data_IF_206384898363
#
_entry.id   IF_206384898363
#
_cell.length_a   1.000
_cell.length_b   1.000
_cell.length_c   1.000
_cell.angle_alpha   90.00
_cell.angle_beta   90.00
_cell.angle_gamma   90.00
#
_symmetry.space_group_name_H-M   'P 1'
#
loop_
_entity.id
_entity.type
_entity.pdbx_description
1 polymer ?
#
# COMPACT_ATOMS: atom_id res chain seq x y z
N UNK A 1 22.89 -27.65 4.41
CA UNK A 1 24.45 -27.92 4.48
C UNK A 1 24.36 -28.64 5.90
N UNK A 2 24.67 -29.73 5.92
CA UNK A 2 24.70 -30.72 6.84
C UNK A 2 26.15 -30.35 7.66
N UNK A 3 26.66 -29.72 8.36
CA UNK A 3 27.52 -30.27 9.88
C UNK A 3 27.78 -31.44 10.66
N UNK A 4 28.25 -32.29 9.58
CA UNK A 4 29.02 -33.62 10.29
C UNK A 4 30.38 -33.30 11.61
N UNK A 5 30.01 -33.64 12.93
CA UNK A 5 30.77 -33.42 13.96
C UNK A 5 31.50 -34.92 14.09
N UNK A 6 32.48 -35.28 14.09
CA UNK A 6 33.22 -36.73 14.46
C UNK A 6 33.84 -36.32 15.76
N UNK A 7 33.48 -38.09 16.83
CA UNK A 7 34.10 -37.20 17.86
C UNK A 7 35.35 -37.92 18.39
N UNK A 8 35.69 -37.40 18.66
CA UNK A 8 37.44 -37.92 19.23
C UNK A 8 37.90 -37.70 20.92
N UNK A 9 37.95 -39.26 21.30
CA UNK A 9 37.80 -38.73 22.56
C UNK A 9 39.03 -39.02 22.92
N UNK A 10 39.37 -38.33 24.54
CA UNK A 10 40.32 -38.72 25.53
C UNK A 10 40.10 -38.25 26.81
N UNK A 11 39.75 -39.27 27.63
CA UNK A 11 39.10 -39.10 28.88
C UNK A 11 40.65 -38.80 29.31
N UNK A 12 39.91 -37.44 30.37
CA UNK A 12 41.16 -36.68 31.64
C UNK A 12 39.52 -36.15 31.83
N UNK A 13 39.76 -36.69 33.41
CA UNK A 13 38.41 -36.69 34.43
C UNK A 13 38.53 -35.14 34.93
N UNK A 14 38.23 -34.11 34.75
CA UNK A 14 38.17 -33.00 35.60
C UNK A 14 36.20 -32.48 35.68
N UNK A 15 35.75 -32.81 37.06
CA UNK A 15 34.84 -32.29 37.60
C UNK A 15 34.23 -31.02 37.01
N UNK A 16 34.09 -30.55 35.50
CA UNK A 16 33.63 -29.28 35.06
C UNK A 16 31.58 -29.04 35.60
N UNK A 17 31.84 -28.02 36.42
CA UNK A 17 30.54 -28.03 36.92
C UNK A 17 29.79 -27.06 35.67
N UNK A 18 29.01 -27.66 35.05
CA UNK A 18 27.81 -27.39 34.29
C UNK A 18 27.21 -25.62 34.29
N UNK A 19 27.30 -24.69 34.06
CA UNK A 19 26.87 -23.19 34.14
C UNK A 19 25.65 -23.28 33.12
N UNK A 20 24.51 -24.18 33.55
CA UNK A 20 23.65 -23.85 32.39
C UNK A 20 23.68 -22.29 32.19
N UNK A 21 23.69 -21.72 31.56
CA UNK A 21 23.06 -20.28 31.26
C UNK A 21 21.31 -20.35 30.70
N UNK A 22 20.54 -20.17 31.57
CA UNK A 22 19.27 -19.80 30.95
C UNK A 22 19.22 -18.90 30.01
N UNK A 23 19.05 -19.72 28.72
CA UNK A 23 18.63 -18.68 27.69
C UNK A 23 17.59 -18.39 27.38
N UNK A 24 17.68 -16.65 27.97
CA UNK A 24 16.07 -15.60 28.42
C UNK A 24 15.90 -15.49 26.73
N UNK A 25 14.64 -16.01 27.16
CA UNK A 25 13.89 -15.86 25.66
C UNK A 25 13.44 -14.63 25.89
N UNK A 26 13.85 -13.59 25.31
CA UNK A 26 13.79 -12.52 25.07
C UNK A 26 11.58 -11.95 24.94
N UNK A 27 10.66 -11.88 25.93
CA UNK A 27 9.26 -11.49 25.98
C UNK A 27 9.79 -10.38 24.86
N UNK A 28 9.20 -10.76 23.36
CA UNK A 28 8.68 -9.02 22.91
C UNK A 28 7.61 -8.63 23.36
N UNK A 29 7.76 -7.32 23.65
CA UNK A 29 7.42 -6.36 24.19
C UNK A 29 6.43 -6.17 23.12
N UNK A 30 4.74 -5.98 24.33
CA UNK A 30 3.79 -5.55 23.55
C UNK A 30 3.30 -4.38 23.19
N UNK A 31 2.96 -4.18 22.08
CA UNK A 31 3.00 -2.21 21.93
C UNK A 31 1.61 -1.55 22.72
N UNK A 32 2.68 -0.38 22.52
CA UNK A 32 1.88 0.75 23.69
C UNK A 32 0.00 0.83 23.26
N UNK A 33 -0.94 1.22 23.80
CA UNK A 33 -2.06 1.30 23.61
C UNK A 33 -2.58 2.67 24.03
N UNK A 34 -2.83 3.97 22.47
CA UNK A 34 -3.01 4.42 22.78
C UNK A 34 -5.10 5.04 22.36
N UNK A 35 -5.91 5.76 23.23
CA UNK A 35 -7.27 6.57 22.61
C UNK A 35 -6.97 7.93 22.22
N UNK A 36 -6.78 8.24 20.93
CA UNK A 36 -7.57 9.51 20.37
C UNK A 36 -8.95 9.57 20.38
N UNK A 37 -9.42 10.89 20.67
CA UNK A 37 -10.21 11.70 19.99
C UNK A 37 -10.72 13.37 20.34
N UNK A 38 -11.26 13.98 19.21
CA UNK A 38 -11.15 15.12 19.14
C UNK A 38 -11.58 15.83 20.76
N UNK A 39 -12.14 15.09 21.46
CA UNK A 39 -12.97 15.83 23.00
C UNK A 39 -13.49 14.86 23.80
N UNK A 40 -13.30 15.18 25.63
CA UNK A 40 -13.66 14.21 26.17
C UNK A 40 -12.58 13.23 26.64
N UNK A 41 -12.67 12.19 27.09
CA UNK A 41 -11.68 11.46 27.70
C UNK A 41 -10.91 10.46 26.77
N UNK A 42 -9.99 10.95 26.44
CA UNK A 42 -8.65 10.26 26.12
C UNK A 42 -7.13 10.65 26.52
N UNK A 43 -6.01 9.77 25.75
CA UNK A 43 -4.64 10.01 25.98
C UNK A 43 -4.41 10.86 25.65
N UNK A 44 -4.83 10.93 24.08
CA UNK A 44 -4.34 12.29 23.23
C UNK A 44 -5.74 13.30 22.31
N UNK A 45 -5.50 14.12 22.18
CA UNK A 45 -6.64 14.81 21.49
C UNK A 45 -6.24 15.08 19.97
N UNK A 46 -4.96 14.93 19.35
CA UNK A 46 -4.29 14.53 18.00
C UNK A 46 -3.61 13.59 17.77
N UNK A 47 -3.92 12.94 16.83
CA UNK A 47 -3.48 11.76 16.12
C UNK A 47 -1.92 11.84 16.23
N UNK A 48 -1.05 13.18 15.30
CA UNK A 48 0.23 13.14 15.14
C UNK A 48 0.60 13.00 16.63
N UNK A 49 0.46 13.88 17.83
CA UNK A 49 0.98 13.52 19.39
C UNK A 49 0.90 11.92 20.02
N UNK A 50 -0.22 11.37 19.35
CA UNK A 50 -0.08 9.72 19.60
C UNK A 50 1.06 9.12 19.23
N UNK A 51 1.32 9.83 17.81
CA UNK A 51 2.30 9.12 16.93
C UNK A 51 3.73 9.43 18.01
N UNK A 52 4.07 10.43 17.90
CA UNK A 52 5.38 11.27 18.54
C UNK A 52 5.57 10.47 19.62
N UNK A 53 4.07 9.47 20.79
CA UNK A 53 4.58 8.72 21.70
C UNK A 53 4.48 7.75 21.44
N UNK A 54 4.66 7.11 20.36
CA UNK A 54 4.84 5.76 20.12
C UNK A 54 5.99 4.97 20.08
N UNK A 55 6.59 4.08 21.41
CA UNK A 55 7.49 3.61 21.79
C UNK A 55 8.57 2.62 20.83
N UNK A 56 9.59 2.22 20.85
CA UNK A 56 10.20 1.78 19.56
C UNK A 56 9.46 0.27 19.36
N UNK A 57 8.81 -0.36 20.54
CA UNK A 57 7.82 -1.38 19.98
C UNK A 57 6.48 -1.67 19.20
N UNK A 58 6.46 -0.23 18.78
CA UNK A 58 5.24 0.36 18.25
C UNK A 58 4.03 0.54 18.94
N UNK A 59 3.02 1.00 18.44
CA UNK A 59 1.92 1.39 18.95
C UNK A 59 0.28 1.46 18.32
N UNK A 60 -0.29 0.76 19.17
CA UNK A 60 -1.85 0.59 18.85
C UNK A 60 -2.82 1.73 19.32
N UNK A 61 -3.17 2.57 18.14
CA UNK A 61 -4.01 3.86 18.09
C UNK A 61 -5.66 4.08 17.82
N UNK A 62 -6.22 3.53 18.97
CA UNK A 62 -7.69 3.80 18.26
C UNK A 62 -8.10 5.61 18.29
N UNK A 63 -8.60 5.60 17.40
CA UNK A 63 -9.08 6.78 17.01
C UNK A 63 -10.70 7.10 16.97
N UNK A 64 -11.01 7.44 17.74
CA UNK A 64 -12.70 7.95 17.50
C UNK A 64 -13.46 8.47 16.80
N UNK A 65 -14.47 8.08 16.31
CA UNK A 65 -15.13 9.07 14.82
C UNK A 65 -15.22 10.45 15.22
N UNK A 66 -14.84 11.12 13.97
CA UNK A 66 -14.42 12.36 14.13
C UNK A 66 -13.63 12.54 12.79
N UNK A 67 -13.32 14.29 11.98
CA UNK A 67 -13.27 14.69 11.01
C UNK A 67 -11.69 14.98 11.47
N UNK A 68 -10.55 14.99 11.29
CA UNK A 68 -9.39 14.88 11.89
C UNK A 68 -8.28 15.91 10.71
N UNK A 69 -8.00 17.24 10.88
CA UNK A 69 -7.78 18.27 10.12
C UNK A 69 -5.56 17.87 10.97
N UNK A 70 -5.36 16.83 9.76
CA UNK A 70 -4.19 16.56 10.55
C UNK A 70 -2.84 16.26 9.47
N UNK A 71 -2.05 16.91 9.61
CA UNK A 71 -1.03 16.54 8.52
C UNK A 71 0.37 15.25 9.00
N UNK A 72 -0.01 14.49 9.30
CA UNK A 72 0.60 13.11 9.93
C UNK A 72 1.87 12.83 8.82
N UNK A 73 2.66 12.33 9.58
CA UNK A 73 4.12 12.01 9.88
C UNK A 73 4.67 10.94 10.68
N UNK A 74 4.61 9.39 10.20
CA UNK A 74 4.94 8.34 10.66
C UNK A 74 6.04 7.77 10.44
N UNK A 75 7.24 7.76 11.52
CA UNK A 75 8.99 7.09 10.97
C UNK A 75 9.16 5.86 12.44
N UNK A 76 8.31 5.96 13.21
CA UNK A 76 8.25 4.37 14.11
C UNK A 76 7.81 3.50 13.47
N UNK A 77 8.37 2.66 13.83
CA UNK A 77 8.01 1.32 13.17
C UNK A 77 6.42 0.69 14.04
N UNK A 78 6.12 -0.51 13.09
CA UNK A 78 4.80 -0.65 14.20
C UNK A 78 4.00 0.11 14.65
N UNK A 79 3.21 1.12 13.78
CA UNK A 79 2.49 1.53 14.38
C UNK A 79 1.30 1.77 13.27
N UNK A 80 0.14 1.22 14.48
CA UNK A 80 -1.51 0.65 14.23
C UNK A 80 -2.31 1.64 14.36
N UNK A 81 -2.82 2.03 12.88
CA UNK A 81 -4.46 3.71 13.26
C UNK A 81 -5.68 2.59 13.51
N UNK A 82 -6.08 2.56 13.86
CA UNK A 82 -7.97 2.16 13.83
C UNK A 82 -8.55 2.63 14.20
N UNK A 83 -9.64 3.11 13.50
CA UNK A 83 -10.70 3.71 13.01
C UNK A 83 -12.07 3.25 14.43
N UNK A 84 -12.16 3.74 15.45
CA UNK A 84 -13.05 3.08 16.52
C UNK A 84 -15.02 3.47 15.48
N UNK A 85 -15.01 3.59 14.63
CA UNK A 85 -16.53 3.86 13.74
C UNK A 85 -16.62 2.49 13.80
N UNK A 86 -18.33 2.42 13.01
CA UNK A 86 -18.95 1.37 12.39
C UNK A 86 -18.26 1.04 11.15
N UNK A 87 -17.85 2.39 10.73
CA UNK A 87 -17.60 2.34 8.95
C UNK A 87 -16.34 3.41 9.09
N UNK A 88 -15.68 2.95 7.55
CA UNK A 88 -14.64 3.98 7.56
C UNK A 88 -14.55 5.44 7.26
N UNK A 89 -15.62 5.48 6.48
CA UNK A 89 -15.76 7.06 6.83
C UNK A 89 -16.63 7.74 7.99
N UNK A 90 -16.67 7.16 9.47
CA UNK A 90 -17.03 7.68 10.64
C UNK A 90 -15.53 8.61 11.61
N UNK A 91 -14.06 7.84 10.72
CA UNK A 91 -13.20 8.25 11.08
C UNK A 91 -12.24 8.73 9.95
N UNK A 92 -12.15 10.04 9.88
CA UNK A 92 -11.41 10.69 8.80
C UNK A 92 -10.27 11.76 9.19
N UNK A 93 -9.19 11.16 8.36
CA UNK A 93 -7.94 12.11 8.61
C UNK A 93 -7.49 12.87 7.60
N UNK A 94 -7.44 13.91 7.52
CA UNK A 94 -7.80 15.00 6.19
C UNK A 94 -6.91 16.35 6.27
N UNK A 95 -6.31 16.79 4.97
CA UNK A 95 -5.18 17.42 4.45
C UNK A 95 -5.61 18.04 3.40
N UNK A 96 -5.33 19.60 3.25
CA UNK A 96 -5.40 19.94 1.81
C UNK A 96 -4.18 20.34 1.10
N UNK A 97 -2.82 20.02 1.05
CA UNK A 97 -2.11 20.30 0.29
C UNK A 97 -2.02 19.89 -1.27
N UNK A 98 -0.87 20.32 -1.66
CA UNK A 98 -0.93 19.43 -3.25
C UNK A 98 0.44 20.24 -3.48
N UNK A 99 1.77 19.75 -4.46
CA UNK A 99 2.50 20.35 -5.21
C UNK A 99 2.48 21.81 -5.50
N UNK A 100 1.01 22.15 -5.71
CA UNK A 100 1.05 23.20 -6.41
C UNK A 100 1.66 24.77 -5.07
N UNK A 101 1.26 23.96 -3.65
CA UNK A 101 1.44 24.99 -2.70
C UNK A 101 2.35 24.86 -1.59
N UNK A 102 3.23 23.84 -1.55
CA UNK A 102 4.28 22.95 -1.18
C UNK A 102 5.20 22.78 -1.94
N UNK A 103 5.22 23.15 -3.54
CA UNK A 103 6.24 22.99 -4.31
C UNK A 103 6.95 21.62 -4.69
N UNK A 104 6.31 20.47 -4.05
CA UNK A 104 6.60 19.18 -4.23
C UNK A 104 5.53 18.27 -4.07
N UNK A 105 4.95 17.20 -5.29
CA UNK A 105 4.36 16.29 -4.65
C UNK A 105 4.83 15.43 -3.16
N UNK A 106 5.52 15.06 -3.24
CA UNK A 106 6.02 14.24 -2.12
C UNK A 106 5.60 14.81 -0.73
N UNK A 107 5.63 16.15 -0.55
CA UNK A 107 5.24 17.16 0.39
C UNK A 107 3.90 16.96 0.71
N UNK A 108 3.09 16.77 -0.46
CA UNK A 108 1.33 16.72 -0.36
C UNK A 108 0.86 16.06 0.76
N UNK A 109 1.21 15.02 0.53
CA UNK A 109 0.65 13.84 1.44
C UNK A 109 0.06 14.02 3.07
N UNK A 110 -0.94 13.66 3.18
CA UNK A 110 -1.97 13.99 4.59
C UNK A 110 -1.15 13.15 5.39
N UNK A 111 -1.17 11.95 4.90
CA UNK A 111 -0.17 10.72 5.99
C UNK A 111 0.97 10.62 4.82
N UNK A 112 2.09 10.65 5.92
CA UNK A 112 3.40 10.15 4.96
C UNK A 112 3.91 8.89 6.54
N UNK A 113 4.32 7.88 5.91
CA UNK A 113 4.75 6.50 6.70
C UNK A 113 6.33 6.21 6.03
N UNK A 114 7.28 6.27 6.84
CA UNK A 114 9.28 5.98 6.65
C UNK A 114 8.74 4.36 7.26
N UNK A 115 8.46 4.21 8.63
CA UNK A 115 8.09 3.29 9.79
C UNK A 115 7.62 1.71 8.84
N UNK A 116 8.57 1.08 9.24
CA UNK A 116 8.55 -0.27 8.89
C UNK A 116 7.15 -1.17 9.14
N UNK A 117 6.05 -1.61 9.03
CA UNK A 117 5.35 -2.45 9.37
C UNK A 117 3.94 -1.42 9.93
N UNK A 118 3.88 -0.72 9.32
CA UNK A 118 2.24 0.30 9.10
C UNK A 118 1.20 -0.60 9.04
N UNK A 119 0.10 -0.27 10.11
CA UNK A 119 -0.77 -1.22 9.64
C UNK A 119 -1.80 0.18 9.38
N UNK A 120 -3.07 0.19 9.22
CA UNK A 120 -4.48 0.71 9.19
C UNK A 120 -6.00 0.25 8.80
N UNK A 121 -6.75 0.55 9.72
CA UNK A 121 -7.98 -0.27 9.71
C UNK A 121 -8.91 0.51 10.15
N UNK A 122 -10.43 0.63 9.02
CA UNK A 122 -11.58 1.01 9.37
C UNK A 122 -11.27 2.40 9.26
N UNK A 123 -10.74 3.25 8.70
CA UNK A 123 -10.70 4.87 8.63
C UNK A 123 -10.13 5.36 7.23
N UNK A 124 -10.52 6.87 6.90
CA UNK A 124 -10.52 7.37 5.39
C UNK A 124 -9.37 8.23 6.26
N UNK A 125 -8.66 8.16 4.98
CA UNK A 125 -7.44 8.93 4.79
C UNK A 125 -7.87 10.25 3.36
N UNK A 126 -7.94 11.69 3.71
CA UNK A 126 -8.39 12.70 2.44
C UNK A 126 -7.05 13.67 2.60
N UNK A 127 -6.80 13.63 1.08
CA UNK A 127 -6.80 15.06 0.74
C UNK A 127 -7.67 16.21 -0.26
N UNK A 128 -7.56 16.86 1.04
CA UNK A 128 -9.07 18.05 0.10
C UNK A 128 -8.34 18.82 -1.18
N UNK A 129 -7.49 19.25 -1.59
CA UNK A 129 -7.05 20.13 -2.29
C UNK A 129 -7.73 20.26 -3.30
N UNK A 130 -8.16 18.99 -4.46
CA UNK A 130 -9.16 18.81 -5.52
C UNK A 130 -10.65 19.70 -5.02
N UNK A 131 -11.10 19.25 -4.07
CA UNK A 131 -12.45 19.54 -3.43
C UNK A 131 -12.54 21.28 -2.85
N UNK A 132 -11.74 21.85 -2.27
CA UNK A 132 -11.01 22.81 -1.83
C UNK A 132 -10.63 23.63 -3.02
N UNK A 133 -10.62 23.31 -4.21
CA UNK A 133 -10.03 24.11 -5.85
C UNK A 133 -10.93 23.48 -6.25
N UNK A 134 -11.88 23.45 -6.67
CA UNK A 134 -12.13 22.58 -7.70
C UNK A 134 -12.21 23.54 -9.43
N UNK A 135 -11.62 24.44 -9.45
CA UNK A 135 -11.12 24.58 -11.04
C UNK A 135 -10.16 23.94 -11.86
N UNK A 136 -9.97 23.65 -12.67
CA UNK A 136 -9.18 22.94 -13.66
C UNK A 136 -7.64 23.63 -13.43
N UNK A 137 -7.88 25.01 -13.57
CA UNK A 137 -6.70 25.99 -13.16
C UNK A 137 -5.90 25.31 -11.90
N UNK A 138 -6.48 24.71 -10.91
CA UNK A 138 -6.13 25.01 -9.90
C UNK A 138 -5.57 23.09 -9.67
N UNK A 139 -6.21 22.45 -10.26
CA UNK A 139 -6.04 20.68 -10.20
C UNK A 139 -3.87 20.76 -9.96
N UNK A 140 -3.82 19.95 -9.25
CA UNK A 140 -2.43 20.26 -8.69
C UNK A 140 -1.95 18.26 -8.01
N UNK A 141 -0.71 17.94 -8.48
CA UNK A 141 -0.60 16.36 -7.45
C UNK A 141 -1.14 16.87 -6.10
N UNK A 142 -2.08 15.95 -5.24
CA UNK A 142 -2.46 15.97 -3.83
C UNK A 142 -2.38 14.87 -3.37
N UNK A 143 -1.43 13.76 -2.53
CA UNK A 143 -1.02 12.86 -1.86
C UNK A 143 -2.48 12.80 -0.65
N UNK A 144 -3.06 11.71 -0.60
CA UNK A 144 -4.00 11.37 0.76
C UNK A 144 -2.75 10.73 1.19
N UNK A 145 -2.08 9.68 0.87
CA UNK A 145 -1.39 8.25 1.64
C UNK A 145 0.25 8.46 1.06
N UNK A 146 0.96 8.54 1.44
CA UNK A 146 2.67 8.14 0.80
C UNK A 146 3.21 7.23 2.12
N UNK A 147 3.05 5.85 1.14
CA UNK A 147 3.90 4.58 2.25
C UNK A 147 5.11 4.43 1.46
N UNK A 148 6.35 4.23 2.67
CA UNK A 148 7.55 3.78 2.05
C UNK A 148 8.54 3.12 2.88
N UNK A 149 7.58 2.11 3.54
CA UNK A 149 8.06 1.18 4.40
C UNK A 149 7.44 -0.26 4.19
N UNK A 150 8.38 -0.94 4.52
CA UNK A 150 8.29 -2.47 4.46
C UNK A 150 7.26 -3.19 5.18
N UNK A 151 6.67 -3.80 4.52
CA UNK A 151 5.27 -4.71 5.46
C UNK A 151 3.88 -3.64 5.85
N UNK A 152 3.66 -2.99 4.92
CA UNK A 152 2.43 -2.34 5.30
C UNK A 152 1.03 -3.12 4.90
N UNK A 153 0.29 -2.84 6.00
CA UNK A 153 -0.70 -3.43 5.78
C UNK A 153 -2.04 -2.32 6.00
N UNK A 154 -3.37 -2.67 5.19
CA UNK A 154 -4.54 -1.44 5.20
C UNK A 154 -5.83 -2.79 5.06
N UNK A 155 -6.56 -2.58 5.70
CA UNK A 155 -7.50 -3.23 5.52
C UNK A 155 -9.01 -2.12 5.88
N UNK A 156 -10.33 -2.35 4.42
CA UNK A 156 -11.20 -1.27 5.00
C UNK A 156 -10.75 -0.16 5.18
N UNK A 157 -9.36 0.31 4.46
CA UNK A 157 -9.24 1.99 4.52
C UNK A 157 -9.69 2.72 2.97
N UNK A 158 -10.37 3.73 3.31
CA UNK A 158 -10.98 4.50 2.10
C UNK A 158 -9.91 5.54 2.13
N UNK A 159 -9.15 5.77 0.58
CA UNK A 159 -7.92 7.07 0.50
C UNK A 159 -8.42 7.84 -0.78
N UNK A 160 -8.53 8.57 -0.35
CA UNK A 160 -9.25 9.54 -1.86
C UNK A 160 -8.76 10.94 -1.82
N UNK A 161 -8.33 11.14 -2.77
CA UNK A 161 -7.94 12.33 -3.61
C UNK A 161 -8.43 12.81 -4.81
N UNK A 162 -7.32 13.62 -6.00
CA UNK A 162 -7.53 13.76 -6.92
C UNK A 162 -5.97 13.11 -7.90
N UNK A 163 -5.23 13.98 -8.15
CA UNK A 163 -4.06 13.67 -9.22
C UNK A 163 -3.27 13.13 -7.90
N UNK A 164 -2.31 11.73 -8.18
CA UNK A 164 -1.18 11.13 -6.93
C UNK A 164 -2.30 10.63 -5.74
N UNK A 165 -2.64 10.13 -5.73
CA UNK A 165 -3.65 9.95 -4.62
C UNK A 165 -2.82 9.02 -3.46
N UNK A 166 -2.67 7.96 -4.08
CA UNK A 166 -1.79 6.81 -2.82
C UNK A 166 -0.23 6.63 -3.59
N UNK A 167 0.54 7.25 -3.11
CA UNK A 167 2.29 6.99 -3.35
C UNK A 167 2.66 5.82 -2.61
N UNK A 168 2.34 4.75 -3.36
CA UNK A 168 2.82 2.84 -2.93
C UNK A 168 4.76 2.77 -3.59
N UNK A 169 5.29 3.58 -2.55
CA UNK A 169 6.78 3.64 -2.56
C UNK A 169 7.50 2.53 -2.28
N UNK A 170 8.75 2.38 -2.49
CA UNK A 170 9.37 1.82 -1.32
C UNK A 170 11.34 2.89 -1.20
N UNK A 171 12.10 2.70 -0.07
CA UNK A 171 12.97 3.26 0.07
C UNK A 171 14.17 2.26 -0.12
N UNK A 172 13.55 0.82 -0.29
CA UNK A 172 14.66 0.24 -0.41
C UNK A 172 15.26 0.13 -1.56
N UNK A 173 15.37 0.41 -2.68
CA UNK A 173 15.87 -0.20 -3.95
C UNK A 173 16.32 1.28 -4.61
N UNK A 174 16.74 2.31 -3.89
CA UNK A 174 17.55 3.47 -3.97
C UNK A 174 19.00 3.54 -4.46
N UNK A 175 19.67 3.78 -5.43
CA UNK A 175 20.65 3.82 -6.25
C UNK A 175 21.59 3.14 -6.78
N UNK A 176 21.70 1.69 -6.62
CA UNK A 176 22.24 0.67 -7.50
C UNK A 176 21.31 -0.34 -8.20
N UNK A 177 21.10 0.12 -9.64
CA UNK A 177 20.36 -0.67 -10.30
C UNK A 177 20.42 -1.89 -11.25
N UNK A 178 22.40 -2.33 -10.62
CA UNK A 178 22.85 -2.81 -11.26
C UNK A 178 23.02 -4.41 -10.40
N UNK A 179 22.45 -3.79 -9.06
CA UNK A 179 22.15 -5.56 -8.13
C UNK A 179 20.62 -5.64 -7.82
N UNK A 180 20.19 -6.88 -8.17
CA UNK A 180 18.64 -7.18 -7.40
C UNK A 180 18.44 -7.03 -6.06
N UNK A 181 17.14 -6.29 -6.40
CA UNK A 181 16.66 -5.88 -5.00
C UNK A 181 15.39 -5.84 -4.70
N UNK A 182 14.83 -6.12 -3.50
CA UNK A 182 13.54 -6.06 -3.10
C UNK A 182 12.48 -4.64 -2.93
N UNK A 183 11.74 -4.36 -3.23
CA UNK A 183 10.87 -3.59 -2.82
C UNK A 183 10.19 -3.64 -2.03
N UNK A 184 10.35 -2.64 -0.82
CA UNK A 184 9.16 -2.66 0.46
C UNK A 184 8.07 -3.23 -0.23
N UNK A 185 7.46 -3.94 0.78
CA UNK A 185 5.95 -4.68 0.67
C UNK A 185 4.45 -4.24 1.26
N UNK A 186 3.55 -4.08 0.35
CA UNK A 186 2.77 -3.24 0.87
C UNK A 186 1.14 -3.78 0.66
N UNK A 187 0.51 -3.84 1.38
CA UNK A 187 -1.00 -5.01 1.34
C UNK A 187 -2.02 -4.17 1.62
N UNK A 188 -2.67 -4.19 0.84
CA UNK A 188 -4.35 -3.30 0.74
C UNK A 188 -5.31 -4.26 0.27
N UNK A 189 -6.59 -4.32 1.46
CA UNK A 189 -6.97 -5.24 2.03
C UNK A 189 -8.94 -4.71 1.48
N UNK A 190 -9.56 -5.09 0.79
CA UNK A 190 -11.33 -4.24 1.17
C UNK A 190 -10.84 -3.21 1.21
N UNK A 191 -9.98 -2.18 0.91
CA UNK A 191 -9.83 -1.06 0.63
C UNK A 191 -10.31 -0.05 -0.95
N UNK A 192 -11.02 1.13 -0.88
CA UNK A 192 -11.68 2.11 -1.54
C UNK A 192 -10.51 3.30 -1.79
N UNK A 193 -10.28 3.36 -2.97
CA UNK A 193 -9.02 3.94 -3.78
C UNK A 193 -9.84 5.06 -4.57
N UNK A 194 -9.87 6.10 -4.54
CA UNK A 194 -10.19 7.39 -5.22
C UNK A 194 -9.92 8.39 -5.69
N UNK A 195 -9.65 8.64 -7.19
CA UNK A 195 -8.53 9.18 -7.78
C UNK A 195 -9.26 10.13 -9.09
N UNK A 196 -7.61 10.69 -9.80
CA UNK A 196 -8.09 10.39 -11.13
C UNK A 196 -6.86 10.52 -12.08
N UNK A 197 -5.41 11.20 -12.28
CA UNK A 197 -4.72 10.98 -13.05
C UNK A 197 -3.66 10.03 -11.76
N UNK A 198 -3.07 8.94 -12.09
CA UNK A 198 -1.76 8.23 -11.96
C UNK A 198 -2.04 8.26 -10.27
N UNK A 199 -3.45 7.79 -10.08
CA UNK A 199 -4.13 7.70 -8.44
C UNK A 199 -3.48 6.61 -7.84
N UNK A 200 -2.60 5.49 -8.38
CA UNK A 200 -1.49 4.79 -7.64
C UNK A 200 -0.68 4.84 -8.14
N UNK A 201 0.26 5.04 -7.42
CA UNK A 201 2.18 5.47 -8.24
C UNK A 201 2.90 4.89 -7.05
N UNK A 202 4.27 4.96 -8.06
CA UNK A 202 5.15 4.74 -6.86
C UNK A 202 5.73 3.21 -7.34
N UNK A 203 7.06 2.67 -6.78
CA UNK A 203 7.55 1.88 -7.28
C UNK A 203 7.67 0.56 -6.10
N UNK A 204 6.65 0.22 -5.03
CA UNK A 204 6.62 -1.24 -4.00
C UNK A 204 6.16 -1.90 -4.77
N UNK A 205 6.20 -3.28 -3.79
CA UNK A 205 5.21 -4.52 -4.29
C UNK A 205 4.35 -4.47 -3.32
N UNK A 206 3.55 -3.71 -4.28
CA UNK A 206 1.99 -3.56 -3.61
C UNK A 206 0.41 -4.67 -4.13
N UNK A 207 0.27 -5.46 -3.39
CA UNK A 207 -0.95 -6.42 -3.26
C UNK A 207 -2.22 -5.32 -3.21
N UNK A 208 -3.37 -5.28 -4.08
CA UNK A 208 -4.27 -4.30 -3.54
C UNK A 208 -5.22 -6.00 -4.07
N UNK A 209 -6.24 -6.46 -2.91
CA UNK A 209 -6.90 -7.44 -2.49
C UNK A 209 -7.99 -6.87 -2.64
N UNK A 210 -9.21 -7.41 -3.46
CA UNK A 210 -10.57 -7.28 -3.35
C UNK A 210 -10.94 -5.58 -2.74
N UNK A 211 -10.17 -4.66 -3.89
CA UNK A 211 -10.05 -2.91 -3.39
C UNK A 211 -11.53 -2.94 -4.75
N UNK A 212 -12.09 -1.98 -4.04
CA UNK A 212 -12.44 -0.69 -5.18
C UNK A 212 -11.63 -0.22 -5.83
N UNK A 213 -11.35 0.33 -6.60
CA UNK A 213 -10.59 1.35 -7.67
C UNK A 213 -11.43 3.13 -8.37
N UNK A 214 -11.75 3.76 -7.41
CA UNK A 214 -12.12 4.60 -8.28
C UNK A 214 -12.21 5.68 -9.02
N UNK A 215 -12.84 5.80 -10.24
CA UNK A 215 -12.15 7.14 -11.13
C UNK A 215 -12.94 8.33 -10.74
N UNK A 216 -12.64 9.09 -10.22
CA UNK A 216 -13.36 10.69 -10.26
C UNK A 216 -13.61 11.20 -11.67
N UNK A 217 -14.73 11.72 -12.02
CA UNK A 217 -15.33 12.34 -12.74
C UNK A 217 -14.05 13.47 -13.83
N UNK A 218 -14.82 13.77 -15.10
CA UNK A 218 -14.33 14.01 -16.11
C UNK A 218 -12.54 14.16 -16.68
N UNK A 219 -12.50 13.88 -17.11
CA UNK A 219 -10.91 14.15 -18.41
C UNK A 219 -10.25 12.87 -18.12
N UNK A 220 -9.51 12.76 -18.74
CA UNK A 220 -8.27 11.83 -18.78
C UNK A 220 -7.65 11.21 -17.36
N UNK A 221 -8.60 9.83 -17.17
CA UNK A 221 -7.96 9.28 -15.68
C UNK A 221 -6.71 8.42 -16.16
N UNK A 222 -5.96 7.96 -15.30
CA UNK A 222 -4.72 7.14 -15.50
C UNK A 222 -4.85 6.13 -13.82
N UNK A 223 -5.27 5.28 -13.76
CA UNK A 223 -5.54 4.58 -12.18
C UNK A 223 -4.03 4.17 -12.03
N UNK A 224 -3.06 3.64 -12.80
CA UNK A 224 -1.77 3.06 -12.13
C UNK A 224 -0.49 4.13 -13.24
N UNK A 225 0.56 4.64 -12.11
CA UNK A 225 1.57 4.70 -12.41
C UNK A 225 2.66 4.07 -11.94
N UNK A 226 2.94 3.15 -12.13
CA UNK A 226 4.23 2.44 -11.69
C UNK A 226 5.73 2.53 -12.57
N UNK A 227 6.23 2.91 -11.37
CA UNK A 227 7.62 3.02 -11.48
C UNK A 227 8.87 2.23 -11.23
N UNK A 228 8.46 1.20 -11.81
CA UNK A 228 10.28 0.11 -11.70
C UNK A 228 11.13 0.67 -12.40
N UNK A 229 12.66 0.82 -11.78
CA UNK A 229 13.50 1.30 -12.41
C UNK A 229 14.40 0.31 -13.63
N UNK A 230 14.66 -1.05 -12.92
CA UNK A 230 15.34 -1.94 -13.13
C UNK A 230 14.46 -3.27 -13.12
N UNK A 231 14.60 -4.36 -14.55
CA UNK A 231 14.32 -5.44 -14.32
C UNK A 231 14.66 -6.72 -13.52
N UNK A 232 15.84 -6.18 -12.56
CA UNK A 232 16.77 -6.84 -11.66
C UNK A 232 15.48 -5.95 -9.88
N UNK A 233 14.56 -5.39 -9.96
CA UNK A 233 13.95 -5.04 -8.92
C UNK A 233 12.78 -5.72 -8.61
N UNK A 234 12.69 -6.40 -7.60
CA UNK A 234 11.49 -7.14 -7.34
C UNK A 234 9.98 -6.49 -7.20
N UNK A 235 9.50 -5.25 -7.86
CA UNK A 235 8.74 -4.53 -7.78
C UNK A 235 7.78 -4.66 -8.10
N UNK A 236 6.22 -4.07 -8.26
CA UNK A 236 5.39 -4.15 -8.81
C UNK A 236 4.12 -3.80 -8.68
N UNK A 237 2.90 -3.81 -8.98
CA UNK A 237 1.35 -3.55 -8.68
C UNK A 237 0.68 -4.39 -9.11
N UNK A 238 0.13 -5.53 -8.10
CA UNK A 238 -1.37 -6.73 -8.35
C UNK A 238 -2.07 -5.95 -7.82
N UNK A 239 -3.51 -5.97 -9.11
CA UNK A 239 -4.34 -5.93 -8.50
C UNK A 239 -5.45 -7.43 -8.54
N UNK A 240 -5.99 -7.90 -7.54
CA UNK A 240 -6.16 -9.13 -7.88
C UNK A 240 -7.92 -9.53 -6.90
N UNK A 241 -8.98 -9.74 -7.78
CA UNK A 241 -10.08 -9.68 -7.57
C UNK A 241 -10.75 -8.31 -6.99
N UNK A 242 -10.20 -6.78 -7.35
CA UNK A 242 -10.89 -6.18 -7.73
C UNK A 242 -11.72 -5.28 -8.70
N UNK A 243 -12.62 -3.99 -8.19
CA UNK A 243 -13.22 -3.75 -8.76
C UNK A 243 -12.70 -2.54 -9.44
N UNK A 244 -13.09 -1.96 -10.62
CA UNK A 244 -12.62 -0.90 -11.15
C UNK A 244 -14.50 0.35 -11.30
N UNK A 245 -14.39 1.05 -10.38
CA UNK A 245 -15.75 2.09 -10.87
C UNK A 245 -15.79 3.39 -11.00
N UNK A 246 -16.71 4.14 -11.50
CA UNK A 246 -16.39 5.45 -11.87
C UNK A 246 -17.59 5.69 -12.72
N UNK A 247 -18.04 7.18 -12.88
CA UNK A 247 -19.01 7.30 -14.00
C UNK A 247 -18.73 7.41 -15.32
N UNK A 248 -19.69 6.80 -15.81
CA UNK A 248 -19.64 6.52 -17.68
C UNK A 248 -19.98 7.71 -18.41
N UNK A 249 -19.21 8.97 -18.05
CA UNK A 249 -19.43 9.73 -18.16
C UNK A 249 -19.11 10.61 -19.48
N UNK A 250 -18.06 9.78 -19.92
CA UNK A 250 -16.90 10.23 -21.60
C UNK A 250 -15.77 10.26 -20.94
N UNK A 251 -15.58 10.12 -19.74
CA UNK A 251 -14.28 10.57 -19.45
C UNK A 251 -12.94 9.21 -20.38
N UNK A 252 -11.97 9.57 -20.43
CA UNK A 252 -11.20 8.48 -20.97
C UNK A 252 -9.94 8.37 -19.61
N UNK A 253 -10.71 7.13 -19.67
CA UNK A 253 -9.76 6.32 -18.37
C UNK A 253 -8.85 5.25 -18.86
N UNK A 254 -8.03 4.93 -18.23
CA UNK A 254 -6.73 3.78 -18.59
C UNK A 254 -6.26 3.14 -17.30
N UNK A 255 -6.40 2.10 -17.27
CA UNK A 255 -6.08 1.10 -16.54
C UNK A 255 -4.03 1.70 -15.72
N UNK A 256 -2.97 2.30 -16.77
CA UNK A 256 -2.29 3.11 -16.62
C UNK A 256 -1.42 3.33 -17.32
N UNK A 257 -0.69 3.82 -17.00
CA UNK A 257 0.64 4.04 -17.82
C UNK A 257 2.69 4.13 -17.13
N UNK A 258 3.30 3.80 -17.66
CA UNK A 258 4.76 3.57 -17.29
C UNK A 258 5.10 4.54 -16.57
N UNK A 259 5.55 5.09 -15.17
CA UNK A 259 6.12 5.85 -14.58
C UNK A 259 8.06 6.00 -15.65
N UNK A 260 8.49 4.87 -15.38
CA UNK A 260 9.90 4.25 -15.58
C UNK A 260 9.66 3.23 -16.69
N UNK A 261 10.96 2.84 -16.93
CA UNK A 261 10.48 1.74 -18.30
C UNK A 261 10.74 0.38 -17.95
N UNK A 262 10.78 -0.24 -16.62
CA UNK A 262 10.24 -1.80 -16.28
C UNK A 262 9.13 -1.30 -15.80
N UNK A 263 7.94 -0.37 -15.47
CA UNK A 263 7.38 -0.62 -14.44
C UNK A 263 6.31 -1.79 -15.12
N UNK A 264 5.66 -2.14 -14.09
CA UNK A 264 5.26 -3.47 -13.88
C UNK A 264 3.58 -3.47 -13.18
N UNK A 265 2.42 -3.80 -13.69
CA UNK A 265 1.33 -3.93 -13.06
C UNK A 265 0.60 -5.22 -14.06
N UNK A 266 -0.01 -5.80 -12.92
CA UNK A 266 -1.47 -6.58 -13.23
C UNK A 266 -2.30 -6.47 -12.98
N UNK A 267 -4.09 -6.67 -13.47
CA UNK A 267 -5.08 -6.85 -13.39
C UNK A 267 -5.14 -8.11 -13.74
N UNK A 268 -5.87 -8.98 -12.16
CA UNK A 268 -6.17 -10.25 -12.03
C UNK A 268 -7.64 -10.61 -11.48
N UNK A 269 -8.70 -11.24 -12.58
CA UNK A 269 -9.63 -11.25 -11.66
C UNK A 269 -10.74 -10.50 -11.55
N UNK A 270 -10.65 -9.22 -11.95
CA UNK A 270 -10.90 -7.99 -12.61
C UNK A 270 -12.40 -7.70 -12.86
N UNK A 271 -13.44 -7.22 -11.64
CA UNK A 271 -14.61 -6.37 -12.44
C UNK A 271 -14.74 -5.20 -12.99
N UNK A 272 -14.67 -4.94 -14.24
CA UNK A 272 -14.76 -3.79 -14.65
C UNK A 272 -16.31 -3.11 -15.21
N UNK A 273 -16.49 -2.43 -14.03
CA UNK A 273 -17.85 -1.26 -14.63
C UNK A 273 -17.89 -0.10 -14.87
N UNK A 274 -16.76 0.72 -15.50
CA UNK A 274 -16.64 1.41 -15.90
C UNK A 274 -15.65 0.90 -17.56
N UNK A 275 -16.29 2.09 -18.16
CA UNK A 275 -15.94 2.33 -19.96
C UNK A 275 -13.99 2.64 -19.52
N UNK A 276 -13.69 1.55 -20.16
CA UNK A 276 -11.76 1.72 -20.01
C UNK A 276 -12.25 1.87 -21.46
N UNK A 277 -10.98 3.02 -22.05
CA UNK A 277 -10.10 3.28 -23.65
C UNK A 277 -9.96 1.83 -23.94
N UNK A 278 -10.39 1.42 -25.10
CA UNK A 278 -10.00 0.32 -25.89
C UNK A 278 -8.65 -0.01 -25.19
N UNK A 279 -7.88 0.98 -25.72
CA UNK A 279 -6.15 1.01 -25.48
C UNK A 279 -6.05 0.09 -24.55
N UNK A 280 -6.66 0.33 -23.40
CA UNK A 280 -6.60 -0.27 -22.03
C UNK A 280 -5.42 0.84 -21.40
N UNK A 281 -4.37 1.30 -21.91
CA UNK A 281 -2.89 1.50 -21.47
C UNK A 281 -2.42 2.86 -22.01
N UNK A 282 -1.76 3.61 -21.97
CA UNK A 282 -1.34 4.82 -22.01
C UNK A 282 0.21 4.85 -22.50
N UNK A 283 1.05 5.46 -23.10
CA UNK A 283 2.04 5.63 -23.51
C UNK A 283 2.53 6.84 -22.42
N UNK A 284 4.30 6.47 -22.11
CA UNK A 284 4.73 7.47 -21.34
C UNK A 284 6.13 8.12 -22.07
N UNK A 285 6.00 8.47 -23.04
CA UNK A 285 7.24 8.08 -23.90
C UNK A 285 7.32 6.61 -24.66
N UNK A 286 8.45 5.73 -24.85
CA UNK A 286 8.45 4.19 -25.37
C UNK A 286 8.68 3.49 -24.41
N UNK A 287 8.00 3.67 -23.28
CA UNK A 287 8.35 2.84 -22.08
C UNK A 287 7.62 1.86 -21.89
N UNK A 288 6.01 1.61 -22.77
CA UNK A 288 5.23 0.59 -22.51
C UNK A 288 6.14 -0.66 -23.61
N UNK A 289 7.14 -0.20 -24.18
CA UNK A 289 7.76 -1.43 -25.06
C UNK A 289 8.89 -2.30 -23.72
N UNK A 290 9.30 -1.77 -23.09
CA UNK A 290 10.01 -2.57 -21.99
C UNK A 290 9.35 -3.00 -20.69
N UNK A 291 7.84 -2.54 -20.84
CA UNK A 291 6.83 -2.68 -19.59
C UNK A 291 6.50 -4.37 -19.37
N UNK A 292 6.10 -4.17 -18.24
CA UNK A 292 5.17 -5.61 -18.44
C UNK A 292 3.57 -5.20 -17.54
N UNK A 293 2.54 -4.76 -18.45
CA UNK A 293 1.88 -4.62 -18.44
C UNK A 293 0.42 -5.87 -18.55
N UNK A 294 -0.32 -6.23 -17.84
CA UNK A 294 -0.93 -7.55 -17.95
C UNK A 294 -2.24 -7.01 -17.39
N UNK A 295 -3.20 -8.13 -18.41
CA UNK A 295 -5.17 -8.03 -17.72
C UNK A 295 -5.60 -9.67 -18.13
N UNK A 296 -5.63 -10.20 -16.81
CA UNK A 296 -6.48 -11.51 -17.01
C UNK A 296 -7.70 -11.90 -16.23
N UNK A 297 -8.39 -12.55 -17.30
CA UNK A 297 -9.84 -12.95 -16.29
C UNK A 297 -10.71 -11.36 -16.42
N UNK A 298 -10.33 -10.11 -16.79
CA UNK A 298 -10.94 -9.05 -16.42
C UNK A 298 -12.44 -9.69 -17.20
N UNK A 299 -13.21 -8.81 -16.12
CA UNK A 299 -14.73 -9.40 -16.90
C UNK A 299 -15.50 -7.81 -16.34
N UNK A 300 -16.93 -7.95 -16.91
CA UNK A 300 -17.81 -6.37 -16.75
C UNK A 300 -17.58 -5.99 -18.03
N UNK A 301 -18.48 -4.81 -18.11
CA UNK A 301 -18.97 -4.11 -19.28
C UNK A 301 -17.34 -3.27 -19.95
N UNK A 302 -16.86 -3.09 -19.03
CA UNK A 302 -15.21 -2.34 -19.38
C UNK A 302 -14.46 -3.48 -19.61
N UNK A 303 -14.90 -4.20 -19.76
CA UNK A 303 -13.30 -5.50 -20.34
C UNK A 303 -13.10 -6.08 -21.05
N UNK A 304 -12.71 -4.72 -22.34
CA UNK A 304 -12.69 -5.06 -23.67
C UNK A 304 -11.58 -5.31 -23.79
N UNK A 305 -10.91 -6.60 -23.67
CA UNK A 305 -9.42 -7.40 -23.64
C UNK A 305 -8.79 -7.46 -25.34
N UNK A 306 -9.69 -7.67 -26.04
CA UNK A 306 -9.95 -7.87 -27.56
C UNK A 306 -9.01 -6.34 -28.45
N UNK A 307 -9.02 -5.13 -27.75
CA UNK A 307 -8.60 -4.26 -28.44
C UNK A 307 -7.41 -3.49 -27.26
N UNK A 308 -7.31 -3.65 -26.33
CA UNK A 308 -5.62 -3.21 -25.68
C UNK A 308 -4.73 -3.56 -26.38
N UNK A 309 -4.27 -2.04 -25.81
CA UNK A 309 -2.31 -2.07 -27.17
C UNK A 309 -1.52 -3.27 -26.83
N UNK A 310 -1.64 -3.08 -25.18
CA UNK A 310 -0.36 -4.41 -24.61
C UNK A 310 -1.59 -5.58 -24.17
N UNK A 311 -0.86 -7.00 -25.54
CA UNK A 311 -1.83 -8.25 -25.58
C UNK A 311 -1.39 -9.08 -24.08
N UNK A 312 -2.05 -9.38 -23.19
CA UNK A 312 -1.59 -10.39 -22.08
C UNK A 312 -1.27 -11.89 -22.86
N UNK A 313 0.15 -12.58 -22.97
CA UNK A 313 -0.18 -13.85 -23.36
C UNK A 313 -1.38 -14.80 -22.41
N UNK A 314 -1.59 -15.93 -23.06
CA UNK A 314 -2.58 -17.01 -22.07
C UNK A 314 -1.66 -17.07 -21.33
N UNK A 315 -2.73 -17.32 -19.67
CA UNK A 315 -1.65 -17.98 -18.79
C UNK A 315 -1.88 -19.65 -18.77
N UNK A 316 -0.51 -20.36 -18.78
CA UNK A 316 -0.28 -21.83 -18.96
C UNK A 316 -1.26 -22.37 -17.53
N UNK A 317 -1.24 -23.76 -18.00
CA UNK A 317 -1.60 -24.86 -16.40
C UNK A 317 -0.54 -24.45 -15.25
N UNK A 318 -1.63 -23.93 -13.98
CA UNK A 318 -1.28 -23.58 -12.69
C UNK A 318 -0.47 -22.35 -12.51
N UNK A 319 -0.07 -21.26 -13.67
CA UNK A 319 0.30 -20.07 -13.58
C UNK A 319 -0.89 -19.33 -12.79
N UNK A 320 -1.92 -19.56 -12.75
CA UNK A 320 -2.98 -18.80 -11.67
C UNK A 320 -1.73 -18.85 -10.52
N UNK A 321 -1.39 -19.72 -9.87
CA UNK A 321 -0.97 -19.67 -8.51
C UNK A 321 -0.19 -18.93 -8.35
N UNK A 322 0.25 -18.09 -9.17
CA UNK A 322 1.00 -16.71 -8.85
C UNK A 322 0.51 -15.95 -8.79
N UNK A 323 -0.93 -15.52 -8.64
CA UNK A 323 -1.32 -14.23 -8.51
C UNK A 323 -2.42 -14.48 -7.42
N UNK A 324 -1.39 -15.27 -6.08
CA UNK A 324 -1.26 -15.00 -4.54
C UNK A 324 -1.15 -14.24 -3.88
N UNK A 325 -1.53 -13.15 -2.73
CA UNK A 325 -1.11 -12.56 -2.16
C UNK A 325 0.23 -13.20 -1.11
N UNK A 326 -0.20 -14.29 -0.92
CA UNK A 326 0.86 -15.04 0.31
C UNK A 326 1.91 -15.66 -1.09
N UNK A 327 2.11 -15.53 -2.19
CA UNK A 327 2.93 -15.12 -2.95
C UNK A 327 3.94 -14.30 -3.35
N UNK A 328 3.48 -13.37 -3.93
CA UNK A 328 3.30 -12.19 -4.18
C UNK A 328 4.52 -11.42 -2.55
N UNK A 329 3.89 -11.58 -1.82
CA UNK A 329 4.41 -10.92 -0.75
C UNK A 329 5.51 -11.43 0.35
N UNK A 330 5.92 -12.74 -0.20
CA UNK A 330 6.21 -13.82 0.80
C UNK A 330 7.47 -13.28 1.21
N UNK A 331 8.29 -13.05 0.53
CA UNK A 331 9.65 -12.59 0.34
C UNK A 331 10.33 -13.50 0.79
N UNK A 332 11.82 -13.57 1.38
CA UNK A 332 12.74 -14.81 2.11
C UNK A 332 12.49 -14.94 3.19
N UNK A 333 11.39 -14.05 4.22
CA UNK A 333 10.59 -14.11 5.35
C UNK A 333 9.68 -14.94 5.79
N UNK A 334 8.57 -15.12 4.55
CA UNK A 334 7.62 -15.76 4.39
C UNK A 334 6.33 -15.34 5.35
N UNK A 335 6.85 -13.84 4.64
CA UNK A 335 5.70 -12.80 5.40
C UNK A 335 4.11 -13.23 4.39
N UNK A 336 3.38 -13.08 5.62
CA UNK A 336 1.67 -12.93 5.26
C UNK A 336 0.78 -12.36 5.51
N UNK A 337 0.67 -11.15 4.83
CA UNK A 337 -0.29 -9.97 5.62
C UNK A 337 -2.08 -10.45 6.09
N UNK A 338 -1.73 -11.52 5.01
CA UNK A 338 -3.45 -11.58 5.99
C UNK A 338 -4.19 -12.57 7.05
N UNK A 339 -3.06 -12.76 7.51
CA UNK A 339 -2.83 -13.14 9.16
C UNK A 339 -2.91 -11.66 9.75
N UNK A 340 -1.82 -10.71 9.74
CA UNK A 340 -2.33 -9.47 10.14
C UNK A 340 -3.58 -8.43 10.08
N UNK A 341 -4.39 -8.78 8.79
CA UNK A 341 -5.74 -8.60 8.37
C UNK A 341 -6.63 -9.03 9.86
N UNK A 342 -6.34 -10.54 10.30
CA UNK A 342 -7.06 -10.91 10.76
C UNK A 342 -7.24 -10.42 12.24
N UNK A 343 -5.74 -9.75 12.81
CA UNK A 343 -5.58 -9.80 14.17
C UNK A 343 -6.35 -8.20 13.98
N UNK A 344 -5.98 -6.93 12.42
CA UNK A 344 -6.45 -5.69 12.67
C UNK A 344 -8.10 -5.47 13.13
N UNK A 345 -8.51 -6.71 12.34
CA UNK A 345 -10.52 -6.80 12.27
C UNK A 345 -10.80 -7.00 14.15
N UNK A 346 -10.06 -7.69 14.61
CA UNK A 346 -10.15 -8.32 16.02
C UNK A 346 -9.81 -7.32 17.06
N UNK A 347 -9.20 -5.85 16.36
CA UNK A 347 -8.66 -4.81 17.22
C UNK A 347 -9.67 -3.90 17.18
N UNK A 348 -10.11 -3.52 15.91
CA UNK A 348 -11.34 -2.64 15.38
C UNK A 348 -12.61 -3.31 15.80
N UNK A 349 -13.01 -4.87 15.96
CA UNK A 349 -13.95 -5.16 16.99
C UNK A 349 -14.23 -5.33 18.80
N UNK A 350 -12.98 -4.80 18.77
CA UNK A 350 -12.85 -4.76 20.78
C UNK A 350 -13.19 -3.52 20.81
N UNK A 351 -14.55 -3.07 21.18
CA UNK A 351 -15.22 -2.01 22.00
C UNK A 351 -14.67 -1.86 23.55
#
# INVERSE_FOLDING_TARGET
>A
MSIVCSPRWKLIGVAGLFLFSPCVVAQKAKPAKFKVALSGRADFHTIQEAVDHAPATGAIIRIAPGTYHEKISIRSAHVILVGAGDRPADTIITWGDSAKNTGSTFKSGTITVFGAGFEAENLSIANTWWDDHPSQADRSQAVALQLEGDKAVLDRVRIVSGQDTLFANSGACHGDLSSPCAADRQFFHDCFVEGHVDYIFGEAKAVFDHCELHSRRHGNVMITAQSRHSPLEDSGFYMLHCSITGANDGSKVVLGRPWRDNATVYFYDTDVEQDIDPAGWSEWGDRLATSTYREYKSHGPGANLGNRIVKSPDLELGEEAKFSTARLLAGEDAWNPEREVKVLRTLAGSR
#
